data_IF_844853719440
#
_entry.id   IF_844853719440
#
_cell.length_a   1.000
_cell.length_b   1.000
_cell.length_c   1.000
_cell.angle_alpha   90.00
_cell.angle_beta   90.00
_cell.angle_gamma   90.00
#
_symmetry.space_group_name_H-M   'P 1'
#
loop_
_entity.id
_entity.type
_entity.pdbx_description
1 polymer ?
#
# COMPACT_ATOMS: atom_id res chain seq x y z
N UNK A 1 18.61 -26.75 27.14
CA UNK A 1 18.57 -26.87 25.52
C UNK A 1 19.80 -25.77 25.24
N UNK A 2 20.23 -26.04 24.42
CA UNK A 2 21.18 -25.02 23.79
C UNK A 2 20.25 -24.69 22.50
N UNK A 3 20.06 -23.17 22.47
CA UNK A 3 18.55 -22.95 20.93
C UNK A 3 19.78 -22.39 20.19
N UNK A 4 19.51 -23.33 19.28
CA UNK A 4 20.30 -23.01 17.93
C UNK A 4 20.25 -21.25 16.97
N UNK A 5 21.54 -20.94 17.10
CA UNK A 5 21.37 -19.87 16.84
C UNK A 5 21.48 -19.58 15.46
N UNK A 6 21.47 -18.79 14.08
CA UNK A 6 21.59 -18.52 12.99
C UNK A 6 21.78 -17.11 12.43
N UNK A 7 22.82 -16.98 11.55
CA UNK A 7 22.87 -16.42 11.51
C UNK A 7 22.37 -15.39 10.33
N UNK A 8 22.33 -14.03 9.91
CA UNK A 8 21.46 -13.41 9.47
C UNK A 8 21.27 -13.92 7.70
N UNK A 9 21.95 -13.72 7.08
CA UNK A 9 21.79 -15.03 5.52
C UNK A 9 21.04 -15.87 6.09
N UNK A 10 21.55 -17.21 6.72
CA UNK A 10 20.65 -18.50 7.16
C UNK A 10 19.65 -18.53 7.72
N UNK A 11 19.17 -17.46 8.35
CA UNK A 11 17.67 -16.86 8.92
C UNK A 11 16.88 -16.06 7.82
N UNK A 12 17.30 -15.31 6.77
CA UNK A 12 17.26 -15.04 5.96
C UNK A 12 16.76 -15.86 4.54
N UNK A 13 17.36 -17.20 4.38
CA UNK A 13 17.35 -17.67 3.78
C UNK A 13 16.42 -19.10 3.78
N UNK A 14 15.78 -19.05 5.18
CA UNK A 14 14.36 -19.76 5.86
C UNK A 14 13.47 -19.56 4.92
N UNK A 15 12.27 -20.67 4.33
CA UNK A 15 11.44 -20.32 3.67
C UNK A 15 9.70 -20.90 4.49
N UNK A 16 9.08 -19.93 4.35
CA UNK A 16 7.71 -19.92 5.68
C UNK A 16 6.99 -20.68 4.77
N UNK A 17 6.07 -21.85 5.23
CA UNK A 17 5.18 -22.30 4.30
C UNK A 17 3.95 -21.84 3.80
N UNK A 18 3.43 -22.22 2.83
CA UNK A 18 2.61 -21.95 2.06
C UNK A 18 1.07 -21.85 2.97
N UNK A 19 0.43 -20.76 2.19
CA UNK A 19 -0.80 -21.17 3.14
C UNK A 19 -1.72 -21.77 1.94
N UNK A 20 -2.83 -23.08 2.68
CA UNK A 20 -4.45 -23.49 1.59
C UNK A 20 -5.56 -22.43 1.63
N UNK A 21 -5.76 -22.16 0.40
CA UNK A 21 -6.91 -21.41 0.02
C UNK A 21 -8.10 -22.56 -0.17
N UNK A 22 -9.08 -22.84 0.56
CA UNK A 22 -9.68 -23.22 -0.08
C UNK A 22 -11.03 -23.34 -1.15
N UNK A 23 -11.51 -24.17 -2.16
CA UNK A 23 -12.39 -24.12 -2.87
C UNK A 23 -13.53 -23.00 -2.53
N UNK A 24 -13.66 -21.99 -2.62
CA UNK A 24 -14.90 -20.97 -2.09
C UNK A 24 -15.38 -20.39 -2.78
N UNK A 25 -16.71 -20.07 -3.43
CA UNK A 25 -17.14 -18.57 -3.93
C UNK A 25 -17.37 -18.11 -3.39
N UNK A 26 -16.16 -16.96 -3.40
CA UNK A 26 -15.50 -15.98 -2.80
C UNK A 26 -15.75 -14.39 -3.75
N UNK A 27 -15.95 -13.29 -3.25
CA UNK A 27 -16.32 -12.49 -3.40
C UNK A 27 -15.14 -11.53 -3.90
N UNK A 28 -15.06 -11.45 -5.44
CA UNK A 28 -13.40 -10.63 -5.68
C UNK A 28 -12.88 -9.02 -6.09
N UNK A 29 -14.48 -8.78 -5.07
CA UNK A 29 -14.12 -6.89 -5.23
C UNK A 29 -13.39 -6.79 -3.93
N UNK A 30 -12.76 -5.41 -4.59
CA UNK A 30 -11.69 -4.51 -3.90
C UNK A 30 -12.56 -3.65 -2.89
N UNK A 31 -12.44 -3.15 -1.61
CA UNK A 31 -12.63 -1.62 -1.53
C UNK A 31 -11.93 -0.75 -2.07
N UNK A 32 -12.58 0.27 -2.54
CA UNK A 32 -12.38 1.42 -3.01
C UNK A 32 -11.47 2.18 -2.29
N UNK A 33 -10.13 2.72 -2.47
CA UNK A 33 -9.52 3.20 -1.77
C UNK A 33 -9.87 5.46 -1.79
N UNK A 34 -10.42 5.91 -1.15
CA UNK A 34 -10.28 7.51 -1.28
C UNK A 34 -9.09 7.99 -1.54
N UNK A 35 -7.30 7.63 -1.60
CA UNK A 35 -6.37 7.45 -1.95
C UNK A 35 -5.67 7.09 -2.99
N UNK A 36 -6.62 5.81 -3.86
CA UNK A 36 -6.14 5.75 -4.89
C UNK A 36 -5.79 6.66 -5.89
N UNK A 37 -4.67 6.06 -6.74
CA UNK A 37 -4.30 7.49 -7.57
C UNK A 37 -3.76 6.33 -9.18
N UNK A 38 -3.89 6.97 -10.41
CA UNK A 38 -3.47 5.80 -11.34
C UNK A 38 -2.08 6.44 -11.71
N UNK A 39 -0.71 5.44 -11.19
CA UNK A 39 0.44 5.20 -11.94
C UNK A 39 0.57 5.14 -13.92
N UNK A 40 1.49 6.33 -13.94
CA UNK A 40 1.70 6.44 -15.27
C UNK A 40 3.02 6.45 -15.64
N UNK A 41 4.47 5.54 -16.62
CA UNK A 41 3.99 4.36 -16.77
C UNK A 41 3.44 3.18 -15.70
N UNK A 42 3.14 1.90 -15.64
CA UNK A 42 3.86 0.89 -15.01
C UNK A 42 4.50 0.09 -15.92
N UNK A 43 5.83 -0.42 -15.21
CA UNK A 43 6.67 -1.17 -15.47
C UNK A 43 7.01 -2.16 -15.27
N UNK A 44 8.39 -3.11 -15.53
CA UNK A 44 8.92 -4.22 -14.89
C UNK A 44 10.16 -3.47 -14.02
N UNK A 45 10.19 -3.86 -13.09
CA UNK A 45 11.48 -3.42 -12.45
C UNK A 45 12.27 -5.06 -12.61
N UNK A 46 13.00 -5.13 -14.02
CA UNK A 46 13.72 -6.56 -13.80
C UNK A 46 14.84 -6.46 -13.01
N UNK A 47 15.61 -5.99 -13.11
CA UNK A 47 16.87 -5.80 -11.93
C UNK A 47 16.48 -6.20 -10.52
N UNK A 48 15.30 -6.58 -10.11
CA UNK A 48 15.27 -6.33 -8.63
C UNK A 48 15.65 -7.67 -8.21
N UNK A 49 15.69 -8.82 -8.88
CA UNK A 49 16.50 -10.13 -8.36
C UNK A 49 18.07 -10.35 -8.51
N UNK A 50 18.13 -9.78 -9.40
CA UNK A 50 20.29 -9.53 -9.42
C UNK A 50 20.25 -8.95 -8.17
N UNK A 51 19.39 -7.26 -8.12
CA UNK A 51 19.95 -6.56 -6.54
C UNK A 51 19.89 -7.23 -5.59
N UNK A 52 19.09 -8.05 -5.23
CA UNK A 52 18.84 -8.87 -3.99
C UNK A 52 19.98 -10.00 -4.16
N UNK A 53 20.21 -10.61 -4.82
CA UNK A 53 21.46 -11.62 -4.81
C UNK A 53 22.92 -10.98 -5.25
N UNK A 54 22.90 -9.86 -5.25
CA UNK A 54 24.36 -8.66 -5.06
C UNK A 54 24.21 -8.28 -3.46
N UNK A 55 23.18 -8.44 -3.09
CA UNK A 55 23.16 -7.81 -1.60
C UNK A 55 23.99 -8.65 -0.54
N UNK A 56 25.10 -8.12 0.12
CA UNK A 56 25.38 -8.85 1.07
C UNK A 56 24.75 -8.88 2.44
N UNK A 57 23.85 -10.00 2.79
CA UNK A 57 23.31 -10.36 4.47
C UNK A 57 24.30 -10.41 5.25
N UNK A 58 25.20 -11.10 4.92
CA UNK A 58 26.69 -11.79 6.09
C UNK A 58 27.27 -10.91 6.88
N UNK A 59 27.20 -9.12 6.48
CA UNK A 59 28.09 -8.69 6.71
C UNK A 59 27.92 -8.24 8.26
N UNK A 60 27.38 -8.56 9.09
CA UNK A 60 27.19 -8.98 10.43
C UNK A 60 27.20 -10.56 11.51
N UNK A 61 28.03 -10.50 12.17
CA UNK A 61 28.18 -11.74 12.74
C UNK A 61 27.09 -12.30 14.04
N UNK A 62 25.91 -11.33 14.31
CA UNK A 62 25.24 -11.75 14.59
C UNK A 62 23.94 -12.51 14.76
N UNK A 63 23.78 -13.28 15.61
CA UNK A 63 23.32 -14.54 15.37
C UNK A 63 21.68 -14.54 16.19
N UNK A 64 20.69 -15.17 15.37
CA UNK A 64 19.35 -15.17 15.67
C UNK A 64 18.88 -16.59 16.55
N UNK A 65 17.46 -16.41 16.51
CA UNK A 65 16.52 -17.26 17.25
C UNK A 65 16.38 -17.97 15.62
N UNK A 66 15.95 -19.22 15.88
CA UNK A 66 15.61 -19.48 14.42
C UNK A 66 14.28 -18.98 13.71
N UNK A 67 13.72 -18.95 13.00
CA UNK A 67 12.20 -18.55 12.78
C UNK A 67 11.13 -19.29 13.32
N UNK A 68 10.01 -19.11 14.01
CA UNK A 68 8.99 -20.34 14.24
C UNK A 68 7.33 -19.82 13.11
N UNK A 69 7.05 -20.50 12.61
CA UNK A 69 6.31 -20.88 12.00
C UNK A 69 4.87 -21.27 12.16
N UNK A 70 4.17 -20.49 12.13
CA UNK A 70 2.68 -21.44 11.95
C UNK A 70 1.79 -22.38 10.78
N UNK A 71 1.21 -23.16 10.90
CA UNK A 71 1.17 -23.89 9.49
C UNK A 71 -0.90 -23.71 9.57
N UNK A 72 -0.90 -23.06 8.09
CA UNK A 72 -2.06 -23.19 7.78
C UNK A 72 -2.15 -24.17 6.83
N UNK A 73 -2.49 -25.09 7.10
CA UNK A 73 -2.98 -26.34 6.16
C UNK A 73 -4.64 -26.41 6.09
N UNK A 74 -4.84 -27.74 5.61
CA UNK A 74 -6.15 -28.13 5.27
C UNK A 74 -7.55 -27.65 6.67
N UNK A 75 -6.79 -28.06 7.48
CA UNK A 75 -7.37 -27.73 9.01
C UNK A 75 -7.79 -26.53 9.32
N UNK A 76 -6.87 -25.54 8.87
CA UNK A 76 -7.31 -23.99 8.97
C UNK A 76 -8.06 -23.02 7.52
N UNK A 77 -9.56 -23.18 7.36
CA UNK A 77 -9.36 -22.64 6.34
C UNK A 77 -8.69 -21.11 6.43
N UNK A 78 -8.35 -20.38 5.29
CA UNK A 78 -8.18 -19.29 4.71
C UNK A 78 -9.09 -18.97 4.23
N UNK A 79 -10.09 -17.91 5.44
CA UNK A 79 -11.53 -17.70 4.32
C UNK A 79 -11.72 -16.46 4.00
N UNK A 80 -10.72 -15.64 4.39
CA UNK A 80 -10.94 -13.51 4.13
C UNK A 80 -9.33 -13.62 4.59
N UNK A 81 -9.42 -12.12 4.13
CA UNK A 81 -8.50 -11.16 3.85
C UNK A 81 -7.87 -10.78 5.51
N UNK A 82 -8.44 -11.09 6.75
CA UNK A 82 -8.08 -11.24 7.71
C UNK A 82 -6.85 -12.20 8.14
N UNK A 83 -7.66 -13.25 7.84
CA UNK A 83 -6.67 -14.63 7.67
C UNK A 83 -5.75 -14.94 6.93
N UNK A 84 -5.14 -14.14 5.90
CA UNK A 84 -4.32 -14.05 5.03
C UNK A 84 -3.03 -12.77 5.58
N UNK A 85 -3.62 -11.77 6.22
CA UNK A 85 -2.86 -11.04 6.74
C UNK A 85 -2.19 -11.29 8.17
N UNK A 86 -2.94 -12.55 9.17
CA UNK A 86 -2.70 -13.02 10.47
C UNK A 86 -1.26 -13.93 9.58
N UNK A 87 -1.66 -14.93 8.66
CA UNK A 87 -0.32 -15.60 7.92
C UNK A 87 0.91 -14.63 7.89
N UNK A 88 0.48 -14.16 6.90
CA UNK A 88 1.85 -12.45 6.65
C UNK A 88 2.20 -12.20 7.95
N UNK A 89 1.76 -11.72 9.00
CA UNK A 89 2.46 -11.65 10.31
C UNK A 89 2.78 -12.34 11.05
N UNK A 90 2.25 -13.36 11.18
CA UNK A 90 3.15 -14.68 11.99
C UNK A 90 4.25 -15.18 11.71
N UNK A 91 4.33 -15.33 10.12
CA UNK A 91 4.88 -16.31 9.62
C UNK A 91 6.29 -15.49 8.95
N UNK A 92 6.15 -13.95 8.61
CA UNK A 92 7.15 -13.37 7.88
C UNK A 92 7.23 -11.97 8.80
N UNK A 93 6.28 -11.29 9.17
CA UNK A 93 6.46 -10.01 9.92
C UNK A 93 7.35 -9.79 11.37
N UNK A 94 6.43 -10.69 11.76
CA UNK A 94 7.20 -10.94 13.44
C UNK A 94 8.80 -11.82 13.53
N UNK A 95 8.88 -12.68 12.11
CA UNK A 95 10.01 -13.30 12.60
C UNK A 95 11.12 -11.79 11.69
N UNK A 96 10.66 -11.28 10.88
CA UNK A 96 11.85 -10.29 10.10
C UNK A 96 12.08 -8.77 11.36
N UNK A 97 10.90 -8.43 12.42
CA UNK A 97 10.83 -7.91 13.66
C UNK A 97 12.30 -8.93 14.52
N UNK A 98 12.57 -9.98 14.76
CA UNK A 98 13.42 -10.40 15.11
C UNK A 98 14.70 -10.03 14.76
N UNK A 99 15.04 -10.17 13.88
CA UNK A 99 16.01 -9.21 12.93
C UNK A 99 16.33 -7.60 12.73
N UNK A 100 14.98 -6.97 12.57
CA UNK A 100 15.10 -6.01 12.91
C UNK A 100 15.42 -5.21 14.06
N UNK A 101 14.69 -5.67 15.15
CA UNK A 101 15.18 -5.22 17.12
C UNK A 101 16.07 -5.77 16.82
N UNK A 102 16.87 -6.40 16.40
CA UNK A 102 18.70 -6.67 16.48
C UNK A 102 19.38 -5.44 15.90
N UNK A 103 19.42 -5.11 14.35
CA UNK A 103 20.04 -3.94 13.45
C UNK A 103 19.68 -2.73 14.43
N UNK A 104 18.06 -2.04 14.83
CA UNK A 104 17.83 -1.23 14.72
C UNK A 104 17.32 -1.06 16.04
N UNK A 105 16.73 -1.02 17.48
CA UNK A 105 15.70 -1.47 18.06
C UNK A 105 14.31 -0.22 17.81
N UNK A 106 14.63 0.80 17.10
CA UNK A 106 13.82 1.86 16.29
C UNK A 106 13.35 1.41 15.30
N UNK A 107 13.31 0.42 14.56
CA UNK A 107 12.14 0.09 13.49
C UNK A 107 11.63 -1.01 13.43
N UNK A 108 10.42 -1.47 12.67
CA UNK A 108 9.26 -2.60 12.92
C UNK A 108 8.17 -2.73 11.99
N UNK A 109 7.82 -3.89 11.53
CA UNK A 109 6.87 -4.02 11.02
C UNK A 109 5.64 -3.94 11.81
N UNK A 110 4.52 -3.51 11.53
CA UNK A 110 3.30 -3.83 12.55
C UNK A 110 1.58 -3.31 11.11
N UNK A 111 0.63 -3.65 11.66
CA UNK A 111 -0.43 -3.28 11.57
C UNK A 111 -0.55 -1.96 11.56
N UNK A 112 -0.95 -1.48 10.61
CA UNK A 112 -1.45 0.12 10.83
C UNK A 112 -2.13 0.48 12.29
N UNK A 113 -1.96 1.44 12.42
CA UNK A 113 -2.68 2.05 13.45
C UNK A 113 -3.10 3.45 13.53
N UNK A 114 -4.17 4.13 13.96
CA UNK A 114 -4.49 5.99 14.24
C UNK A 114 -3.35 6.41 14.63
N UNK A 115 -2.78 6.33 15.53
CA UNK A 115 -1.63 6.89 15.87
C UNK A 115 -0.68 7.09 15.46
N UNK A 116 -0.05 6.12 14.28
CA UNK A 116 1.16 6.07 13.49
C UNK A 116 0.84 7.37 12.51
N UNK A 117 -0.37 8.09 11.70
CA UNK A 117 -0.19 9.06 11.01
C UNK A 117 -0.30 8.98 9.99
N UNK A 118 -0.68 7.72 8.99
CA UNK A 118 -0.02 7.50 7.91
C UNK A 118 -1.70 7.99 6.85
N UNK A 119 -1.29 8.69 5.67
CA UNK A 119 -2.63 9.08 5.14
C UNK A 119 -3.20 7.77 4.24
N UNK A 120 -4.02 7.32 4.23
CA UNK A 120 -4.92 6.08 4.00
C UNK A 120 -4.71 4.98 5.25
N UNK A 121 -5.08 3.73 3.91
CA UNK A 121 -5.09 2.46 5.41
C UNK A 121 -4.79 1.34 4.31
N UNK A 122 -3.18 1.70 4.17
CA UNK A 122 -2.56 0.34 3.97
C UNK A 122 -2.46 -0.97 5.44
N UNK A 123 -2.78 -2.00 4.90
CA UNK A 123 -2.99 -3.51 5.92
C UNK A 123 -1.76 -3.49 7.20
N UNK A 124 -0.32 -3.21 6.32
CA UNK A 124 0.98 -2.93 7.00
C UNK A 124 1.93 -2.20 6.60
N UNK A 125 2.77 -1.64 7.90
CA UNK A 125 3.57 -0.68 7.66
C UNK A 125 5.31 -1.24 8.45
N UNK A 126 6.04 -0.73 7.56
CA UNK A 126 6.96 -0.90 7.82
C UNK A 126 7.94 0.77 8.57
N UNK A 127 7.68 1.21 9.86
CA UNK A 127 8.34 2.84 9.96
C UNK A 127 9.70 2.86 10.92
N UNK A 128 9.97 3.76 11.42
CA UNK A 128 11.28 3.77 12.60
C UNK A 128 10.26 4.91 13.07
N UNK A 129 10.29 4.30 14.72
CA UNK A 129 9.80 4.28 15.62
C UNK A 129 10.69 5.80 16.05
N UNK A 130 9.86 7.03 16.16
CA UNK A 130 10.77 7.92 16.79
C UNK A 130 9.84 8.60 18.05
N UNK A 131 10.59 9.56 18.88
CA UNK A 131 10.37 10.16 20.52
C UNK A 131 8.69 10.88 20.29
N UNK A 132 8.30 11.79 18.90
CA UNK A 132 7.24 11.85 18.83
C UNK A 132 6.37 11.77 17.86
N UNK A 133 7.16 11.78 16.67
CA UNK A 133 6.05 11.02 15.22
C UNK A 133 7.21 9.96 14.61
N UNK A 134 6.27 8.75 14.54
CA UNK A 134 7.27 7.87 13.70
C UNK A 134 7.50 8.13 12.34
N UNK A 135 8.76 7.64 11.70
CA UNK A 135 8.53 8.52 10.31
C UNK A 135 8.24 6.48 10.12
N UNK A 136 7.23 6.68 8.69
CA UNK A 136 6.81 5.28 7.59
C UNK A 136 7.92 5.52 6.54
N UNK A 137 8.08 4.11 6.27
CA UNK A 137 9.05 3.86 5.43
C UNK A 137 8.93 2.89 3.81
N UNK A 138 7.46 1.91 4.21
CA UNK A 138 7.09 1.30 3.23
C UNK A 138 5.63 0.96 4.04
N UNK A 139 4.75 1.08 3.27
CA UNK A 139 3.82 0.41 3.09
C UNK A 139 3.39 -0.59 2.45
N UNK A 140 2.65 -2.02 3.15
CA UNK A 140 1.90 -3.42 2.84
C UNK A 140 0.68 -3.13 2.50
N UNK A 141 0.23 -4.00 1.37
CA UNK A 141 -0.85 -3.93 1.12
C UNK A 141 -0.88 -5.51 0.81
N UNK A 142 -2.33 -6.23 1.62
CA UNK A 142 -2.56 -7.79 1.63
C UNK A 142 -3.59 -7.75 0.40
N UNK A 143 -3.48 -8.84 -0.23
CA UNK A 143 -4.85 -9.14 -0.97
C UNK A 143 -5.18 -10.46 -1.01
N UNK A 144 -6.21 -11.67 -1.07
CA UNK A 144 -6.53 -12.70 -1.27
C UNK A 144 -6.18 -13.16 -2.23
N UNK A 145 -6.10 -14.60 -2.49
CA UNK A 145 -5.68 -15.24 -3.95
C UNK A 145 -6.60 -15.27 -4.87
N UNK A 146 -8.17 -15.41 -4.11
CA UNK A 146 -9.39 -14.81 -5.18
C UNK A 146 -9.33 -13.53 -5.51
N UNK A 147 -9.01 -12.92 -5.01
CA UNK A 147 -8.81 -11.13 -6.00
C UNK A 147 -8.22 -11.08 -6.10
N UNK A 148 -6.37 -11.75 -6.14
CA UNK A 148 -4.91 -11.37 -6.77
C UNK A 148 -4.17 -12.65 -6.62
N UNK A 149 -4.51 -13.37 -8.23
CA UNK A 149 -3.39 -14.44 -8.71
C UNK A 149 -3.27 -14.01 -10.00
N UNK A 150 -2.19 -14.60 -10.02
CA UNK A 150 -1.21 -14.09 -11.21
C UNK A 150 -0.66 -15.77 -11.43
N UNK A 151 -0.73 -16.67 -13.07
CA UNK A 151 -0.12 -17.23 -13.03
C UNK A 151 1.58 -17.43 -13.40
N UNK A 152 2.81 -18.09 -12.88
CA UNK A 152 3.95 -17.43 -12.70
C UNK A 152 4.66 -17.13 -13.72
N UNK A 153 4.16 -17.08 -14.95
CA UNK A 153 4.52 -16.62 -16.37
C UNK A 153 4.11 -15.20 -16.88
N UNK A 154 2.90 -14.52 -15.68
CA UNK A 154 1.89 -13.84 -16.02
C UNK A 154 2.34 -12.14 -15.25
N UNK A 155 3.51 -11.71 -15.84
CA UNK A 155 3.90 -10.43 -15.48
C UNK A 155 2.99 -9.55 -14.58
N UNK A 156 2.74 -9.20 -13.78
CA UNK A 156 1.52 -7.95 -12.76
C UNK A 156 1.32 -6.56 -13.43
N UNK A 157 2.63 -6.00 -14.40
CA UNK A 157 2.88 -4.89 -14.95
C UNK A 157 2.00 -5.34 -16.26
N UNK A 158 2.07 -5.99 -16.65
CA UNK A 158 1.55 -6.56 -17.96
C UNK A 158 -0.13 -6.73 -18.10
N UNK A 159 -0.60 -7.67 -16.79
CA UNK A 159 -1.85 -7.58 -16.84
C UNK A 159 -2.38 -5.95 -16.80
N UNK A 160 -1.81 -5.56 -15.56
CA UNK A 160 -2.31 -3.98 -15.09
C UNK A 160 -2.64 -3.06 -16.66
N UNK A 161 -1.47 -2.72 -17.87
CA UNK A 161 -2.01 -2.63 -18.82
C UNK A 161 -3.62 -3.12 -19.55
N UNK A 162 -3.36 -4.42 -19.46
CA UNK A 162 -4.55 -5.22 -20.20
C UNK A 162 -5.71 -4.96 -19.45
N UNK A 163 -5.61 -4.97 -18.30
CA UNK A 163 -7.00 -4.44 -17.28
C UNK A 163 -7.49 -2.95 -17.38
N UNK A 164 -6.33 -2.24 -17.76
CA UNK A 164 -6.43 -1.03 -17.95
C UNK A 164 -7.36 -0.40 -19.13
N UNK A 165 -6.62 -0.87 -20.24
CA UNK A 165 -7.20 -0.89 -21.65
C UNK A 165 -8.57 -0.90 -21.96
N UNK A 166 -8.87 -2.57 -21.33
CA UNK A 166 -10.49 -3.10 -20.98
C UNK A 166 -11.22 -2.31 -20.66
N UNK A 167 -10.34 -1.32 -19.45
CA UNK A 167 -11.46 -1.04 -18.63
C UNK A 167 -12.08 0.90 -19.52
N UNK A 168 -10.81 0.95 -20.30
CA UNK A 168 -10.96 2.62 -21.21
C UNK A 168 -11.71 1.92 -22.26
N UNK A 169 -12.01 0.82 -22.76
CA UNK A 169 -12.63 0.68 -24.38
C UNK A 169 -14.27 0.57 -24.29
N UNK A 170 -14.78 0.64 -22.71
CA UNK A 170 -16.09 0.45 -22.70
C UNK A 170 -16.93 -0.51 -23.59
N UNK A 171 -16.87 -1.04 -24.53
CA UNK A 171 -17.20 -1.68 -25.77
C UNK A 171 -17.96 -3.11 -25.35
N UNK A 172 -17.00 -3.75 -24.30
CA UNK A 172 -17.59 -5.15 -23.75
C UNK A 172 -17.92 -5.53 -22.52
N UNK A 173 -19.73 -5.90 -23.06
CA UNK A 173 -20.52 -5.96 -21.84
C UNK A 173 -19.33 -6.60 -20.71
N UNK A 174 -20.39 -6.47 -20.06
CA UNK A 174 -20.02 -7.04 -18.00
C UNK A 174 -20.61 -8.26 -18.59
N UNK A 175 -19.35 -9.17 -18.88
CA UNK A 175 -19.19 -10.43 -19.31
C UNK A 175 -19.95 -10.92 -17.46
N UNK A 176 -20.98 -11.54 -16.91
CA UNK A 176 -21.39 -11.35 -15.74
C UNK A 176 -20.31 -12.26 -14.63
N UNK A 177 -19.43 -12.83 -14.87
CA UNK A 177 -18.14 -13.18 -14.51
C UNK A 177 -16.71 -12.68 -13.98
N UNK A 178 -17.02 -11.10 -13.68
CA UNK A 178 -16.37 -9.95 -13.58
C UNK A 178 -15.19 -10.84 -12.93
N UNK A 179 -14.09 -10.73 -14.37
CA UNK A 179 -12.58 -10.97 -14.50
C UNK A 179 -11.75 -9.62 -13.45
N UNK A 180 -11.92 -9.90 -11.98
CA UNK A 180 -10.44 -9.31 -11.45
C UNK A 180 -9.79 -8.35 -11.89
N UNK A 181 -10.14 -7.00 -12.01
CA UNK A 181 -9.20 -5.97 -12.04
C UNK A 181 -8.47 -5.47 -11.48
N UNK A 182 -6.99 -6.12 -11.98
CA UNK A 182 -5.73 -5.25 -10.90
C UNK A 182 -5.53 -4.02 -10.83
N UNK A 183 -6.08 -2.77 -11.26
CA UNK A 183 -6.11 -1.98 -11.74
C UNK A 183 -6.32 -1.21 -10.54
N UNK A 184 -7.35 -1.82 -9.63
CA UNK A 184 -7.97 -0.75 -8.56
C UNK A 184 -6.97 -1.17 -7.02
N UNK A 185 -6.20 -2.13 -7.64
CA UNK A 185 -5.62 -2.84 -6.37
C UNK A 185 -3.87 -2.06 -6.40
N UNK A 186 -3.88 -1.76 -7.71
CA UNK A 186 -2.43 -1.43 -7.81
C UNK A 186 -2.81 0.06 -7.62
N UNK A 187 -3.66 0.88 -8.31
CA UNK A 187 -3.87 2.66 -7.84
C UNK A 187 -4.14 2.44 -6.52
N UNK A 188 -4.69 1.67 -5.66
CA UNK A 188 -5.10 1.97 -3.96
C UNK A 188 -3.68 2.03 -3.20
N UNK A 189 -2.67 0.86 -4.03
CA UNK A 189 -1.51 0.85 -3.19
C UNK A 189 -0.26 2.22 -3.91
N UNK A 190 -0.69 2.39 -4.70
CA UNK A 190 0.37 3.36 -5.40
C UNK A 190 -0.34 5.00 -4.81
N UNK A 191 -1.42 5.00 -4.27
CA UNK A 191 -2.28 5.69 -3.72
C UNK A 191 -1.28 6.26 -2.36
N UNK A 192 -1.37 5.20 -1.53
CA UNK A 192 -0.41 5.04 -0.46
C UNK A 192 1.31 5.76 -0.64
N UNK A 193 1.40 5.36 -1.93
CA UNK A 193 2.85 5.91 -2.10
C UNK A 193 3.14 7.02 -2.83
N UNK A 194 1.89 7.90 -3.04
CA UNK A 194 2.31 9.10 -3.58
C UNK A 194 1.25 10.06 -2.57
N UNK A 195 0.80 9.67 -1.99
CA UNK A 195 0.48 10.77 -0.50
C UNK A 195 0.79 10.59 0.64
N UNK A 196 1.88 9.72 0.83
CA UNK A 196 2.81 9.47 2.07
C UNK A 196 4.03 9.63 1.43
N UNK A 197 4.47 10.10 -0.09
CA UNK A 197 5.54 10.52 -0.48
C UNK A 197 6.55 9.47 -0.37
N UNK A 198 6.41 8.28 -0.67
CA UNK A 198 6.98 6.79 -0.29
C UNK A 198 7.75 6.58 -1.78
N UNK A 199 9.14 6.19 -2.02
CA UNK A 199 9.02 5.24 -3.35
C UNK A 199 9.11 4.28 -2.78
N UNK A 200 9.27 3.22 -2.38
CA UNK A 200 8.67 1.43 -1.97
C UNK A 200 7.54 1.13 -1.23
N UNK A 201 6.86 -0.14 -1.65
CA UNK A 201 5.76 -0.53 -0.95
C UNK A 201 5.85 -2.10 -1.13
N UNK A 202 5.10 -3.26 -0.75
CA UNK A 202 4.50 -3.90 -1.03
C UNK A 202 3.20 -4.88 -1.56
N UNK A 203 2.92 -5.36 -2.44
CA UNK A 203 1.58 -6.23 -2.59
C UNK A 203 1.86 -7.70 -2.44
N UNK A 204 1.53 -8.18 -1.48
CA UNK A 204 1.29 -9.82 -1.51
C UNK A 204 -0.18 -10.01 -1.28
N UNK A 205 -0.60 -11.27 -1.94
CA UNK A 205 -1.25 -12.62 -1.14
C UNK A 205 -0.97 -13.70 -0.30
N UNK A 206 -0.06 -13.24 0.46
CA UNK A 206 0.82 -14.09 1.33
C UNK A 206 1.81 -15.05 0.33
N UNK A 207 0.73 -16.21 -0.73
CA UNK A 207 1.85 -16.99 -1.46
C UNK A 207 2.80 -16.08 -2.62
N UNK A 208 2.18 -15.04 -3.31
CA UNK A 208 2.71 -13.68 -4.02
C UNK A 208 3.16 -12.73 -3.59
N UNK A 209 4.22 -12.46 -3.62
CA UNK A 209 4.52 -11.32 -3.68
C UNK A 209 5.45 -10.66 -4.85
N UNK A 210 4.61 -9.03 -4.79
CA UNK A 210 5.39 -7.94 -5.65
C UNK A 210 6.06 -6.80 -4.50
N UNK A 211 7.37 -6.68 -5.26
CA UNK A 211 7.82 -5.35 -4.80
C UNK A 211 7.65 -4.23 -5.52
N UNK A 212 7.68 -3.10 -5.14
CA UNK A 212 7.35 -1.83 -5.88
C UNK A 212 8.63 -1.00 -5.64
N UNK A 213 8.70 -0.34 -6.71
CA UNK A 213 9.28 1.37 -6.76
C UNK A 213 8.62 2.32 -7.80
N UNK A 214 9.01 3.67 -7.03
CA UNK A 214 8.23 4.83 -7.55
C UNK A 214 9.36 5.58 -7.41
N UNK A 215 10.19 5.43 -8.71
CA UNK A 215 11.16 6.59 -8.71
C UNK A 215 11.40 7.71 -8.86
N UNK A 216 12.36 8.89 -8.16
CA UNK A 216 12.49 10.22 -7.50
C UNK A 216 12.30 10.95 -8.70
N UNK A 217 12.82 10.52 -10.36
CA UNK A 217 12.78 11.25 -11.33
C UNK A 217 11.90 11.40 -12.16
N UNK A 218 10.94 10.25 -11.73
CA UNK A 218 9.41 9.75 -12.99
C UNK A 218 9.16 9.49 -11.36
N UNK A 219 8.09 10.42 -10.47
CA UNK A 219 7.57 10.24 -9.59
C UNK A 219 5.89 9.89 -9.77
N UNK A 220 5.71 9.70 -11.14
CA UNK A 220 4.30 8.95 -11.59
C UNK A 220 4.57 7.51 -12.04
N UNK A 221 5.43 7.52 -12.22
CA UNK A 221 5.85 5.67 -12.56
C UNK A 221 6.05 4.91 -11.57
N UNK A 222 5.52 3.44 -11.85
CA UNK A 222 5.07 2.15 -10.69
C UNK A 222 6.31 1.01 -11.27
N UNK A 223 7.50 1.17 -10.74
CA UNK A 223 8.08 0.03 -11.44
C UNK A 223 7.91 -1.22 -10.19
N UNK A 224 7.57 -2.79 -10.84
CA UNK A 224 7.26 -3.87 -10.26
C UNK A 224 7.90 -4.87 -10.30
N UNK A 225 8.58 -5.27 -9.04
CA UNK A 225 9.16 -6.43 -9.60
C UNK A 225 8.10 -7.97 -10.04
N UNK A 226 9.37 -9.07 -11.13
CA UNK A 226 8.76 -10.11 -11.02
C UNK A 226 8.00 -10.65 -9.70
N UNK A 227 7.27 -11.75 -9.89
CA UNK A 227 6.60 -12.25 -8.79
C UNK A 227 7.54 -13.13 -7.73
N UNK A 228 7.53 -13.52 -6.79
CA UNK A 228 8.34 -14.15 -5.51
C UNK A 228 7.10 -14.85 -4.95
N UNK A 229 7.30 -16.09 -5.17
CA UNK A 229 6.41 -17.23 -4.60
C UNK A 229 6.97 -17.46 -3.24
N UNK A 230 5.96 -17.59 -2.21
CA UNK A 230 6.84 -18.43 -0.65
C UNK A 230 7.49 -18.92 -1.15
N UNK A 231 7.40 -20.20 -1.68
CA UNK A 231 8.34 -21.29 -1.54
C UNK A 231 9.94 -21.18 -2.34
N UNK A 232 9.78 -19.53 -2.91
CA UNK A 232 10.71 -19.27 -3.87
C UNK A 232 12.46 -19.41 -3.04
N UNK A 233 13.66 -19.92 -3.67
CA UNK A 233 14.79 -20.32 -2.81
C UNK A 233 16.05 -19.39 -3.30
N UNK A 234 15.37 -18.66 -4.49
CA UNK A 234 16.65 -17.92 -5.03
C UNK A 234 16.40 -16.52 -5.87
N UNK A 235 16.06 -15.40 -5.46
CA UNK A 235 15.97 -14.96 -3.64
C UNK A 235 14.79 -15.09 -2.75
N UNK A 236 15.15 -15.53 -1.60
CA UNK A 236 13.75 -16.09 -0.68
C UNK A 236 13.03 -15.30 -0.61
N UNK A 237 11.39 -15.09 -0.24
CA UNK A 237 10.58 -14.43 0.18
C UNK A 237 12.16 -13.43 1.53
N UNK A 238 12.31 -13.40 2.38
CA UNK A 238 12.80 -12.92 3.27
C UNK A 238 14.12 -11.89 2.86
N UNK A 239 14.85 -12.78 2.08
CA UNK A 239 16.06 -12.04 1.41
C UNK A 239 15.53 -10.43 0.63
N UNK A 240 14.28 -10.91 -0.01
CA UNK A 240 13.71 -9.54 -0.84
C UNK A 240 12.75 -8.42 0.03
N UNK A 241 12.45 -8.95 1.57
CA UNK A 241 11.91 -7.98 2.38
C UNK A 241 12.68 -7.27 2.95
N UNK A 242 14.10 -7.94 3.00
CA UNK A 242 15.34 -7.29 3.68
C UNK A 242 16.44 -5.93 3.20
N UNK A 243 16.34 -7.01 2.03
CA UNK A 243 16.64 -6.06 0.82
C UNK A 243 16.12 -4.50 0.75
N UNK A 244 14.88 -4.36 0.49
CA UNK A 244 13.62 -3.87 0.42
C UNK A 244 13.66 -2.92 1.60
N UNK A 245 13.70 -3.23 3.00
CA UNK A 245 13.93 -2.81 4.48
C UNK A 245 15.45 -1.37 4.26
N UNK A 246 16.33 -2.16 3.36
CA UNK A 246 17.51 -1.68 3.18
C UNK A 246 17.53 -0.10 2.20
N UNK A 247 16.89 -0.46 1.41
CA UNK A 247 16.54 0.37 0.26
C UNK A 247 15.83 1.55 0.58
N UNK A 248 14.45 1.11 1.67
CA UNK A 248 13.54 2.21 2.14
C UNK A 248 14.34 2.73 3.07
N UNK A 249 15.50 2.76 4.02
CA UNK A 249 15.92 3.16 4.99
C UNK A 249 16.71 3.93 4.13
N UNK A 250 17.88 3.68 3.09
CA UNK A 250 18.61 4.97 2.66
C UNK A 250 18.32 5.72 1.67
N UNK A 251 17.06 5.33 1.17
CA UNK A 251 16.17 6.65 0.39
C UNK A 251 15.01 6.08 0.85
N UNK A 252 14.03 6.61 1.29
CA UNK A 252 12.34 6.32 1.18
C UNK A 252 11.34 7.39 0.52
N UNK A 253 11.67 8.99 0.40
CA UNK A 253 10.85 9.53 0.02
C UNK A 253 11.04 10.01 -1.47
N UNK A 254 9.48 9.80 -2.08
CA UNK A 254 9.41 10.22 -3.37
C UNK A 254 8.57 11.86 -3.44
N UNK A 255 9.18 12.53 -4.18
CA UNK A 255 8.63 13.80 -5.28
C UNK A 255 7.01 13.44 -4.79
N UNK A 256 6.06 14.73 -4.78
CA UNK A 256 4.67 14.51 -4.99
C UNK A 256 4.74 14.47 -6.76
N UNK A 257 4.08 14.00 -7.73
CA UNK A 257 3.74 13.80 -8.92
C UNK A 257 3.52 14.96 -9.82
N UNK A 258 3.42 16.03 -9.13
CA UNK A 258 2.73 17.46 -9.74
C UNK A 258 0.92 16.89 -9.94
N UNK A 259 0.67 18.17 -10.19
CA UNK A 259 -0.55 18.21 -10.53
C UNK A 259 -0.84 17.67 -11.97
N UNK A 260 -1.71 16.67 -12.69
CA UNK A 260 -1.69 16.51 -13.80
C UNK A 260 -1.57 17.50 -15.19
N UNK A 261 -1.12 17.75 -16.21
CA UNK A 261 -1.43 18.82 -16.77
C UNK A 261 -2.72 18.57 -17.15
N UNK A 262 -3.82 19.48 -17.11
CA UNK A 262 -5.72 19.24 -17.48
C UNK A 262 -5.31 18.59 -18.69
N UNK A 263 -5.94 17.32 -19.18
CA UNK A 263 -5.91 17.41 -19.89
C UNK A 263 -6.96 18.30 -20.95
N UNK A 264 -6.64 19.51 -21.28
CA UNK A 264 -7.15 20.55 -22.12
C UNK A 264 -8.42 20.33 -22.47
N UNK A 265 -9.23 21.01 -22.17
CA UNK A 265 -11.00 21.38 -22.58
C UNK A 265 -10.77 21.59 -23.83
N UNK A 266 -11.13 20.59 -25.00
CA UNK A 266 -11.24 20.84 -26.18
C UNK A 266 -12.12 22.20 -26.39
N UNK A 267 -11.09 22.43 -26.97
CA UNK A 267 -12.17 24.24 -27.54
C UNK A 267 -13.49 23.71 -28.23
N UNK A 268 -14.77 24.46 -27.34
CA UNK A 268 -15.99 25.60 -28.36
C UNK A 268 -15.51 26.60 -27.96
N UNK A 269 -14.93 27.63 -28.91
CA UNK A 269 -15.63 28.51 -29.43
C UNK A 269 -17.03 28.57 -29.70
N UNK A 270 -17.73 29.29 -29.29
CA UNK A 270 -19.20 29.56 -30.02
C UNK A 270 -19.23 31.24 -29.08
N UNK A 271 -19.22 32.29 -30.10
CA UNK A 271 -19.47 33.95 -29.88
C UNK A 271 -20.73 33.76 -30.12
N UNK A 272 -21.67 34.28 -29.08
CA UNK A 272 -23.00 35.07 -29.62
C UNK A 272 -22.92 36.06 -29.02
N UNK A 273 -22.27 37.66 -28.77
CA UNK A 273 -22.87 38.87 -28.70
C UNK A 273 -24.15 39.01 -29.13
N UNK A 274 -25.16 39.61 -27.94
CA UNK A 274 -26.13 40.77 -28.78
C UNK A 274 -26.52 41.48 -27.30
N UNK A 275 -26.26 43.14 -27.30
CA UNK A 275 -26.76 43.56 -26.13
C UNK A 275 -28.39 43.83 -25.76
N UNK A 276 -28.46 44.29 -24.62
CA UNK A 276 -28.86 45.72 -24.63
C UNK A 276 -29.33 46.06 -22.91
N UNK A 277 -29.00 47.35 -22.66
CA UNK A 277 -29.06 47.70 -21.44
C UNK A 277 -30.17 48.30 -21.08
N UNK A 278 -30.42 48.04 -19.56
CA UNK A 278 -31.11 49.52 -18.89
C UNK A 278 -31.31 49.10 -17.22
N UNK A 279 -30.79 50.64 -16.47
CA UNK A 279 -31.19 50.90 -15.11
C UNK A 279 -32.60 50.93 -14.69
N UNK A 280 -32.72 50.82 -13.48
CA UNK A 280 -33.09 51.26 -12.87
C UNK A 280 -33.17 51.34 -10.89
N UNK A 281 -33.52 52.24 -10.26
CA UNK A 281 -32.96 51.39 -8.43
C UNK A 281 -34.46 50.89 -8.26
N UNK A 282 -34.12 50.37 -6.75
CA UNK A 282 -34.76 50.85 -6.09
C UNK A 282 -34.03 50.55 -4.19
N UNK A 283 -33.76 51.36 -3.63
CA UNK A 283 -34.06 50.96 -2.36
C UNK A 283 -34.83 49.89 -1.15
N UNK A 284 -33.82 49.35 -0.11
CA UNK A 284 -34.70 49.71 1.31
C UNK A 284 -34.32 48.97 2.65
N UNK A 285 -34.29 49.84 3.49
CA UNK A 285 -33.29 49.93 4.63
C UNK A 285 -33.20 48.66 6.06
N UNK A 286 -32.22 48.55 6.21
CA UNK A 286 -32.30 47.80 7.74
C UNK A 286 -33.04 48.54 8.58
N UNK A 287 -33.62 47.88 9.40
CA UNK A 287 -34.01 48.47 10.78
C UNK A 287 -33.80 47.40 12.19
N UNK A 288 -32.91 47.22 12.98
CA UNK A 288 -33.10 46.83 14.18
C UNK A 288 -34.25 47.32 15.29
N UNK A 289 -34.91 47.06 15.88
CA UNK A 289 -35.39 47.23 17.45
C UNK A 289 -35.28 46.14 18.52
N UNK A 290 -34.38 45.93 19.69
CA UNK A 290 -34.80 45.61 20.68
C UNK A 290 -35.66 46.09 21.58
N UNK A 291 -36.65 45.00 22.23
CA UNK A 291 -37.18 45.61 23.30
C UNK A 291 -36.52 44.27 24.38
N UNK A 292 -35.83 44.98 26.20
CA UNK A 292 -35.60 44.52 27.08
C UNK A 292 -36.69 44.25 28.15
N UNK A 293 -37.04 43.25 29.24
CA UNK A 293 -37.12 42.88 29.95
C UNK A 293 -36.57 41.37 30.95
N UNK A 294 -35.74 41.25 31.27
CA UNK A 294 -35.22 41.49 32.57
C UNK A 294 -36.53 40.33 33.41
N UNK A 295 -35.97 39.30 34.53
CA UNK A 295 -34.97 40.26 35.77
C UNK A 295 -34.04 38.46 35.87
N UNK A 296 -32.68 39.06 36.45
CA UNK A 296 -31.94 38.11 37.12
C UNK A 296 -32.54 37.34 38.39
N UNK A 297 -31.44 35.84 39.18
CA UNK A 297 -30.33 35.68 39.27
C UNK A 297 -29.76 34.91 39.47
N UNK A 298 -28.30 34.95 39.46
CA UNK A 298 -27.34 34.11 40.44
C UNK A 298 -27.21 32.77 40.21
N UNK A 299 -26.40 31.86 39.99
CA UNK A 299 -24.87 31.57 40.26
C UNK A 299 -24.85 31.06 41.60
N UNK A 300 -24.06 29.95 41.82
CA UNK A 300 -23.34 29.45 42.47
C UNK A 300 -22.74 28.27 42.09
N UNK A 301 -21.28 28.21 41.71
CA UNK A 301 -20.56 27.42 41.68
C UNK A 301 -19.93 26.32 43.13
N UNK A 302 -19.76 25.08 43.31
CA UNK A 302 -18.88 24.41 43.75
C UNK A 302 -18.97 23.23 44.25
N UNK A 303 -18.22 22.10 43.80
CA UNK A 303 -17.13 21.03 44.49
C UNK A 303 -16.77 20.17 43.21
#
# INVERSE_FOLDING_TARGET
MHQSKTTELEFLSTIPPTIFYPDLEKSTSTTKSSTARTPLPVKCWATFFDEVKAYHFDDCIQCYSQPTFKTYDKSYDISNEEDVSGALKNNLLDNLNIITASRKQIEVFKRISKEDKVVGEPDFIYKRIGKRVGKLLLPIEVKTSWVLYLEDDEPLHERYEKDLERKRSEKILPDSNSKISVVDIIRQIFGYLVVNRLQYGILTTYNQHWFLKRPKNEPRALYISPVINIGSKNPTVFQCYGFLQYLAKKDTKCPSPGATPSQSSSSSIDDNESSDNNTAASDYEETSDNITSGSDYEEIFSS
#
